data_IF_238151780615
#
_entry.id   IF_238151780615
#
_cell.length_a   1.000
_cell.length_b   1.000
_cell.length_c   1.000
_cell.angle_alpha   90.00
_cell.angle_beta   90.00
_cell.angle_gamma   90.00
#
_symmetry.space_group_name_H-M   'P 1'
#
loop_
_entity.id
_entity.type
_entity.pdbx_description
1 polymer ?
#
# COMPACT_ATOMS: atom_id res chain seq x y z
N UNK A 1 13.09 -12.67 16.77
CA UNK A 1 12.32 -13.56 16.91
C UNK A 1 11.35 -13.12 18.74
N UNK A 2 11.72 -13.40 19.61
CA UNK A 2 10.99 -13.07 21.00
C UNK A 2 10.68 -11.97 21.35
N UNK A 3 11.23 -10.65 20.58
CA UNK A 3 10.66 -9.03 20.61
C UNK A 3 9.62 -8.95 19.64
N UNK A 4 9.61 -9.34 18.74
CA UNK A 4 8.03 -9.33 17.50
C UNK A 4 7.27 -9.83 18.07
N UNK A 5 7.08 -11.31 19.02
CA UNK A 5 5.93 -11.44 19.49
C UNK A 5 5.41 -11.28 20.81
N UNK A 6 6.08 -10.68 21.93
CA UNK A 6 5.85 -9.64 22.27
C UNK A 6 4.90 -8.32 22.32
N UNK A 7 5.60 -7.78 21.47
CA UNK A 7 5.20 -6.41 20.73
C UNK A 7 3.64 -6.93 20.00
N UNK A 8 3.78 -8.29 19.18
CA UNK A 8 2.17 -8.51 18.68
C UNK A 8 1.66 -9.12 19.34
N UNK A 9 1.68 -9.40 20.89
CA UNK A 9 0.94 -9.82 21.72
C UNK A 9 0.41 -9.10 22.75
N UNK A 10 1.24 -7.34 22.87
CA UNK A 10 1.00 -6.47 23.36
C UNK A 10 -0.05 -5.43 22.67
N UNK A 11 0.00 -5.25 21.17
CA UNK A 11 -0.43 -4.98 20.18
C UNK A 11 -2.17 -5.76 19.99
N UNK A 12 -2.18 -6.69 20.47
CA UNK A 12 -3.38 -7.36 20.08
C UNK A 12 -4.59 -6.66 20.84
N UNK A 13 -4.60 -6.01 22.03
CA UNK A 13 -5.41 -5.55 22.48
C UNK A 13 -6.06 -4.18 22.25
N UNK A 14 -5.44 -3.80 20.77
CA UNK A 14 -5.62 -2.40 19.92
C UNK A 14 -5.91 -3.48 18.74
N UNK A 15 -7.04 -4.13 18.38
CA UNK A 15 -7.68 -5.26 17.64
C UNK A 15 -7.28 -4.17 16.03
N UNK A 16 -5.84 -3.86 15.71
CA UNK A 16 -5.93 -3.42 14.54
C UNK A 16 -6.71 -4.19 13.11
N UNK A 17 -6.63 -5.35 13.45
CA UNK A 17 -7.16 -6.08 12.17
C UNK A 17 -8.28 -6.08 12.02
N UNK A 18 -9.12 -5.02 12.76
CA UNK A 18 -10.62 -4.47 12.81
C UNK A 18 -10.81 -3.26 11.57
N UNK A 19 -9.43 -2.53 11.28
CA UNK A 19 -9.11 -1.43 10.42
C UNK A 19 -8.50 -2.14 9.07
N UNK A 20 -8.57 -3.16 8.58
CA UNK A 20 -7.99 -3.96 7.90
C UNK A 20 -7.35 -3.16 6.11
N UNK A 21 -8.10 -2.24 5.90
CA UNK A 21 -8.34 -1.09 4.87
C UNK A 21 -7.86 0.12 5.19
N UNK A 22 -6.90 0.62 4.43
CA UNK A 22 -6.73 2.04 3.99
C UNK A 22 -5.97 2.57 2.51
N UNK A 23 -5.54 3.56 2.38
CA UNK A 23 -5.33 4.13 0.94
C UNK A 23 -3.74 3.41 0.41
N UNK A 24 -2.97 2.71 0.94
CA UNK A 24 -1.91 2.22 0.91
C UNK A 24 -1.36 1.02 1.66
N UNK A 25 -2.78 0.11 2.15
CA UNK A 25 -2.72 -1.06 2.49
C UNK A 25 -4.42 -1.57 2.91
N UNK A 26 -4.40 -3.11 2.38
CA UNK A 26 -5.40 -3.96 2.56
C UNK A 26 -5.50 -4.98 1.64
N UNK A 27 -6.66 -6.01 1.40
CA UNK A 27 -6.43 -6.79 0.58
C UNK A 27 -7.07 -6.05 -0.98
N UNK A 28 -7.56 -5.33 -1.28
CA UNK A 28 -8.01 -4.58 -2.53
C UNK A 28 -7.14 -3.77 -3.14
N UNK A 29 -5.65 -3.78 -2.55
CA UNK A 29 -4.03 -3.12 -3.15
C UNK A 29 -3.46 -4.69 -3.41
N UNK A 30 -3.30 -5.18 -2.18
CA UNK A 30 -2.45 -6.76 -2.32
C UNK A 30 -2.90 -8.13 -3.35
N UNK A 31 -4.45 -7.67 -3.37
CA UNK A 31 -4.47 -8.76 -4.30
C UNK A 31 -4.27 -8.72 -5.85
N UNK A 32 -4.38 -7.72 -6.46
CA UNK A 32 -3.95 -7.60 -7.72
C UNK A 32 -2.57 -7.39 -7.62
N UNK A 33 -1.32 -7.11 -6.80
CA UNK A 33 -0.30 -7.71 -7.00
C UNK A 33 0.38 -9.25 -6.69
N UNK A 34 -0.46 -9.60 -6.22
CA UNK A 34 -0.16 -11.26 -5.58
C UNK A 34 0.24 -11.64 -7.39
N UNK A 35 -0.19 -11.89 -8.09
CA UNK A 35 0.34 -12.54 -9.53
C UNK A 35 2.33 -11.80 -9.20
N UNK A 36 2.61 -11.03 -9.45
CA UNK A 36 3.82 -10.12 -9.43
C UNK A 36 4.46 -11.30 -8.40
N UNK A 37 4.53 -11.54 -7.34
CA UNK A 37 5.13 -12.70 -6.39
C UNK A 37 4.94 -13.95 -6.41
N UNK A 38 4.51 -14.55 -7.62
CA UNK A 38 4.44 -15.59 -8.13
C UNK A 38 5.26 -16.34 -9.33
N UNK A 39 5.35 -17.10 -9.65
CA UNK A 39 6.23 -17.98 -10.50
C UNK A 39 5.19 -18.50 -11.42
N UNK A 40 5.18 -18.55 -12.57
CA UNK A 40 4.74 -19.39 -13.73
C UNK A 40 5.47 -19.93 -14.78
N UNK A 41 5.54 -21.15 -14.36
CA UNK A 41 6.61 -21.87 -15.58
C UNK A 41 5.32 -23.25 -15.98
N UNK A 42 4.52 -23.56 -15.50
CA UNK A 42 4.23 -25.11 -15.59
C UNK A 42 2.57 -24.68 -15.29
N UNK A 43 1.55 -25.57 -16.17
CA UNK A 43 -0.11 -25.33 -15.87
C UNK A 43 -0.37 -25.47 -14.61
N UNK A 44 0.19 -26.32 -13.87
CA UNK A 44 -0.42 -26.13 -12.08
C UNK A 44 -0.43 -24.73 -11.88
N UNK A 45 0.94 -23.93 -11.82
CA UNK A 45 1.04 -22.21 -11.40
C UNK A 45 -0.25 -21.66 -11.53
N UNK A 46 -0.55 -21.76 -13.06
CA UNK A 46 -1.67 -21.41 -13.42
C UNK A 46 -3.08 -22.00 -12.86
N UNK A 47 -3.37 -23.23 -12.80
CA UNK A 47 -4.53 -23.59 -11.99
C UNK A 47 -4.89 -23.21 -10.80
N UNK A 48 -3.45 -23.26 -9.86
CA UNK A 48 -3.54 -22.93 -8.32
C UNK A 48 -3.59 -21.56 -8.60
N UNK A 49 -3.54 -20.39 -9.59
CA UNK A 49 -3.85 -18.86 -9.22
C UNK A 49 -5.41 -18.99 -9.73
N UNK A 50 -5.81 -19.99 -10.35
CA UNK A 50 -7.13 -19.59 -11.18
C UNK A 50 -8.21 -20.31 -9.39
N UNK A 51 -7.76 -21.02 -8.84
CA UNK A 51 -8.51 -21.13 -7.38
C UNK A 51 -8.25 -20.08 -6.52
N UNK A 52 -7.25 -19.53 -6.57
CA UNK A 52 -7.33 -18.43 -5.84
C UNK A 52 -7.89 -17.32 -5.89
N UNK A 53 -8.39 -16.98 -7.53
CA UNK A 53 -8.74 -16.02 -7.70
C UNK A 53 -10.45 -16.38 -7.50
N UNK A 54 -11.00 -17.34 -7.62
CA UNK A 54 -12.34 -18.08 -7.45
C UNK A 54 -12.91 -18.17 -5.51
N UNK A 55 -11.54 -18.01 -4.67
CA UNK A 55 -11.66 -18.33 -3.51
C UNK A 55 -11.68 -16.90 -3.18
N UNK A 56 -10.96 -15.36 -3.45
CA UNK A 56 -10.40 -14.23 -3.50
C UNK A 56 -12.28 -13.49 -2.33
N UNK A 57 -12.90 -13.64 -3.63
CA UNK A 57 -14.57 -12.98 -2.81
C UNK A 57 -14.72 -13.34 -1.13
N UNK A 58 -14.36 -14.65 -0.98
CA UNK A 58 -14.87 -15.20 0.21
C UNK A 58 -13.57 -14.23 1.71
N UNK A 59 -12.69 -13.95 1.14
CA UNK A 59 -11.39 -12.76 1.52
C UNK A 59 -11.62 -11.46 1.64
N UNK A 60 -12.90 -11.42 0.67
CA UNK A 60 -12.90 -9.84 0.59
C UNK A 60 -14.53 -9.60 1.75
N UNK A 61 -15.84 -11.31 1.33
CA UNK A 61 -16.10 -10.98 2.53
C UNK A 61 -15.73 -11.10 4.34
N UNK A 62 -14.99 -11.53 4.12
CA UNK A 62 -14.16 -11.70 5.41
C UNK A 62 -13.81 -10.37 6.01
N UNK A 63 -13.18 -9.69 4.90
CA UNK A 63 -12.69 -8.18 5.63
C UNK A 63 -13.93 -7.60 5.36
N UNK A 64 -14.39 -7.35 5.13
CA UNK A 64 -16.01 -6.45 5.15
C UNK A 64 -16.88 -6.80 6.93
N UNK A 65 -16.28 -8.29 6.96
CA UNK A 65 -17.00 -8.65 8.32
C UNK A 65 -16.07 -8.02 9.40
N UNK A 66 -14.32 -7.72 9.44
CA UNK A 66 -13.90 -7.55 10.16
C UNK A 66 -13.85 -5.73 10.68
N UNK A 67 -14.37 -5.35 9.14
CA UNK A 67 -14.84 -3.55 9.24
C UNK A 67 -15.68 -3.53 9.77
N UNK A 68 -17.24 -4.16 9.38
CA UNK A 68 -18.06 -4.32 10.60
C UNK A 68 -18.10 -4.23 11.78
N UNK A 69 -17.28 -5.06 12.42
CA UNK A 69 -16.96 -5.03 13.88
C UNK A 69 -16.04 -4.14 14.20
N UNK A 70 -15.35 -3.45 13.25
CA UNK A 70 -14.28 -2.49 13.45
C UNK A 70 -15.21 -1.23 14.04
N UNK A 71 -16.23 -1.00 13.14
CA UNK A 71 -17.13 0.28 12.99
C UNK A 71 -18.11 -0.25 14.19
N UNK A 72 -18.53 -0.98 14.71
CA UNK A 72 -18.99 -1.16 15.93
C UNK A 72 -18.26 -1.27 17.10
N UNK A 73 -16.86 -0.85 17.02
CA UNK A 73 -16.13 -0.80 18.30
C UNK A 73 -15.58 0.78 18.56
N UNK A 74 -16.35 1.49 17.30
CA UNK A 74 -15.34 2.59 17.21
C UNK A 74 -14.17 2.50 16.53
N UNK A 75 -13.73 1.89 15.72
CA UNK A 75 -12.20 1.28 15.18
C UNK A 75 -12.37 1.60 13.54
N UNK A 76 -12.15 3.02 13.68
CA UNK A 76 -12.40 3.55 11.94
C UNK A 76 -10.78 4.47 11.43
N UNK A 77 -10.37 4.11 9.99
CA UNK A 77 -9.96 5.03 9.83
C UNK A 77 -10.52 6.46 9.71
N UNK A 78 -9.37 7.67 8.73
CA UNK A 78 -9.69 8.60 8.07
C UNK A 78 -10.88 8.41 7.03
N UNK A 79 -11.60 9.10 7.32
CA UNK A 79 -12.97 9.28 6.16
C UNK A 79 -12.00 9.60 4.99
N UNK A 80 -11.48 10.61 4.86
CA UNK A 80 -10.48 11.35 3.37
C UNK A 80 -10.04 10.17 2.73
N UNK A 81 -9.33 9.51 4.11
CA UNK A 81 -8.24 7.89 3.37
C UNK A 81 -9.36 7.18 2.45
N UNK A 82 -10.60 7.12 3.36
CA UNK A 82 -11.30 5.93 2.43
C UNK A 82 -12.21 5.95 1.43
N UNK A 83 -12.21 7.53 1.13
CA UNK A 83 -12.40 7.95 -0.35
C UNK A 83 -11.73 7.06 -1.45
N UNK A 84 -10.20 7.26 -0.68
CA UNK A 84 -9.04 6.79 -1.72
C UNK A 84 -9.24 5.11 -2.31
N UNK A 85 -9.68 4.26 -1.09
CA UNK A 85 -9.97 3.09 -0.91
C UNK A 85 -10.97 2.73 -2.19
N UNK A 86 -12.23 3.92 -2.02
CA UNK A 86 -13.40 3.57 -2.92
C UNK A 86 -12.63 3.82 -4.32
N UNK A 87 -12.40 4.83 -4.77
CA UNK A 87 -11.24 4.82 -6.06
C UNK A 87 -10.85 4.17 -6.70
N UNK A 88 -9.97 3.61 -5.74
CA UNK A 88 -8.90 2.45 -6.41
C UNK A 88 -9.28 1.24 -6.33
N UNK A 89 -10.88 0.67 -5.54
CA UNK A 89 -11.78 -0.86 -5.68
C UNK A 89 -12.12 -0.31 -7.16
N UNK A 90 -12.74 0.39 -6.97
CA UNK A 90 -13.52 1.03 -8.27
C UNK A 90 -12.67 1.01 -9.67
N UNK A 91 -11.67 1.30 -9.96
CA UNK A 91 -10.55 1.39 -10.84
C UNK A 91 -10.51 0.19 -10.86
N UNK A 92 -10.10 -0.96 -10.74
CA UNK A 92 -9.94 -2.54 -10.55
C UNK A 92 -11.49 -2.63 -11.00
N UNK A 93 -12.66 -2.90 -10.45
CA UNK A 93 -13.94 -3.20 -11.06
C UNK A 93 -14.09 -2.73 -12.34
N UNK A 94 -13.82 -1.52 -12.69
CA UNK A 94 -14.34 -1.02 -13.96
C UNK A 94 -12.89 -1.38 -15.23
N UNK A 95 -11.82 -2.56 -14.53
CA UNK A 95 -10.46 -2.91 -15.64
C UNK A 95 -11.26 -3.85 -16.45
N UNK A 96 -11.34 -3.70 -17.87
CA UNK A 96 -11.48 -5.29 -18.61
C UNK A 96 -10.56 -6.05 -18.15
N UNK A 97 -11.69 -7.37 -18.14
CA UNK A 97 -10.46 -8.92 -17.71
C UNK A 97 -9.52 -8.76 -18.23
N UNK A 98 -9.10 -8.77 -19.12
CA UNK A 98 -7.72 -8.98 -20.21
C UNK A 98 -6.73 -7.86 -19.66
N UNK A 99 -7.46 -6.91 -19.40
CA UNK A 99 -6.16 -5.46 -18.71
C UNK A 99 -6.30 -5.41 -17.22
N UNK A 100 -6.62 -6.75 -17.17
CA UNK A 100 -7.04 -6.60 -15.68
C UNK A 100 -5.37 -6.72 -15.13
N UNK A 101 -4.59 -6.36 -13.57
CA UNK A 101 -3.36 -6.72 -13.23
C UNK A 101 -3.48 -8.80 -13.29
N UNK A 102 -4.73 -9.36 -12.66
CA UNK A 102 -4.96 -10.24 -12.51
C UNK A 102 -4.61 -11.02 -13.73
N UNK A 103 -4.72 -10.47 -15.18
CA UNK A 103 -4.63 -11.39 -16.10
C UNK A 103 -3.13 -11.39 -16.45
N UNK A 104 -2.29 -10.23 -15.98
CA UNK A 104 -0.60 -10.34 -16.34
C UNK A 104 0.03 -11.62 -16.82
N UNK A 105 -0.21 -12.84 -15.80
CA UNK A 105 0.80 -13.93 -16.11
C UNK A 105 0.43 -14.41 -17.24
N UNK A 106 -0.45 -14.42 -18.10
CA UNK A 106 -1.07 -14.50 -19.90
C UNK A 106 0.17 -13.85 -20.59
N UNK A 107 0.47 -12.65 -20.45
CA UNK A 107 1.28 -12.42 -20.97
C UNK A 107 2.65 -13.02 -21.65
N UNK A 108 3.28 -13.41 -20.67
CA UNK A 108 4.36 -14.39 -20.21
C UNK A 108 3.86 -16.18 -20.79
N UNK A 109 2.76 -16.00 -20.50
CA UNK A 109 2.20 -17.60 -21.02
C UNK A 109 3.46 -18.54 -22.07
N UNK A 110 4.15 -19.58 -21.01
CA UNK A 110 5.43 -20.09 -21.17
C UNK A 110 4.97 -21.04 -22.98
N UNK A 111 5.39 -21.05 -23.98
CA UNK A 111 5.34 -21.19 -25.68
C UNK A 111 5.69 -23.23 -25.45
N UNK A 112 6.13 -23.73 -24.24
CA UNK A 112 6.38 -25.08 -23.86
C UNK A 112 5.13 -25.46 -23.56
N UNK A 113 3.97 -25.05 -23.08
CA UNK A 113 2.73 -25.81 -22.58
C UNK A 113 1.57 -25.69 -23.80
N UNK A 114 1.03 -26.95 -24.07
CA UNK A 114 0.59 -27.75 -25.34
C UNK A 114 -0.76 -26.31 -25.54
N UNK A 115 -0.60 -25.75 -26.80
CA UNK A 115 -1.96 -24.95 -27.40
C UNK A 115 -3.15 -24.90 -26.51
N UNK A 116 -3.36 -26.74 -26.64
CA UNK A 116 -5.03 -26.78 -25.69
C UNK A 116 -4.84 -25.87 -24.78
N UNK A 117 -3.97 -26.41 -23.50
CA UNK A 117 -3.60 -25.82 -22.19
C UNK A 117 -3.65 -24.87 -22.38
N UNK A 118 -2.73 -23.96 -22.57
CA UNK A 118 -2.73 -22.17 -23.04
C UNK A 118 -4.07 -21.47 -22.70
N UNK A 119 -5.19 -22.65 -24.54
CA UNK A 119 -6.39 -21.81 -24.27
C UNK A 119 -7.09 -21.97 -23.11
N UNK A 120 -7.06 -23.25 -22.78
CA UNK A 120 -7.96 -23.53 -21.33
C UNK A 120 -7.14 -22.23 -20.37
N UNK A 121 -5.97 -22.08 -20.25
CA UNK A 121 -5.91 -21.15 -19.07
C UNK A 121 -6.25 -19.93 -18.93
N UNK A 122 -6.13 -19.34 -20.43
CA UNK A 122 -6.32 -18.30 -20.91
C UNK A 122 -7.70 -17.80 -20.05
N UNK A 123 -8.86 -19.04 -20.94
CA UNK A 123 -10.18 -18.77 -20.78
C UNK A 123 -10.16 -18.74 -19.46
N UNK A 124 -10.15 -19.97 -18.29
CA UNK A 124 -10.63 -20.09 -16.97
C UNK A 124 -10.07 -18.69 -16.10
N UNK A 125 -8.77 -18.23 -16.60
CA UNK A 125 -7.88 -17.18 -15.72
C UNK A 125 -9.33 -16.06 -16.35
N UNK A 126 -9.42 -15.70 -17.15
CA UNK A 126 -10.37 -14.52 -17.26
C UNK A 126 -11.98 -14.70 -16.83
N UNK A 127 -12.50 -16.04 -16.97
CA UNK A 127 -13.52 -16.28 -16.36
C UNK A 127 -13.23 -15.94 -14.90
N UNK A 128 -12.57 -16.31 -14.26
CA UNK A 128 -12.27 -16.35 -12.79
C UNK A 128 -12.47 -14.73 -12.30
N UNK A 129 -11.78 -14.27 -13.48
CA UNK A 129 -11.38 -12.50 -13.06
C UNK A 129 -12.78 -12.22 -13.62
N UNK A 130 -13.56 -12.31 -14.50
CA UNK A 130 -14.56 -11.61 -14.91
C UNK A 130 -16.34 -12.07 -13.78
N UNK A 131 -16.04 -13.10 -13.58
CA UNK A 131 -17.30 -13.99 -12.86
C UNK A 131 -16.88 -13.95 -10.80
N UNK A 132 -15.92 -14.03 -10.88
CA UNK A 132 -15.59 -13.91 -9.28
C UNK A 132 -14.70 -12.73 -8.82
N UNK A 133 -14.02 -11.90 -9.66
CA UNK A 133 -13.10 -11.41 -8.75
C UNK A 133 -13.71 -10.17 -8.89
N UNK A 134 -13.48 -9.33 -9.93
CA UNK A 134 -14.33 -8.07 -10.66
C UNK A 134 -15.48 -8.04 -9.65
N UNK A 135 -16.59 -8.25 -9.69
CA UNK A 135 -17.84 -8.58 -8.81
C UNK A 135 -17.16 -8.15 -7.42
N UNK A 136 -16.50 -8.98 -6.57
CA UNK A 136 -15.77 -9.22 -5.41
C UNK A 136 -15.54 -7.61 -5.47
N UNK A 137 -14.99 -6.90 -6.28
CA UNK A 137 -14.31 -5.60 -6.01
C UNK A 137 -15.85 -4.86 -6.09
N UNK A 138 -16.45 -4.91 -7.31
CA UNK A 138 -17.89 -4.15 -7.51
C UNK A 138 -18.53 -4.04 -5.85
N UNK A 139 -18.60 -5.19 -5.08
CA UNK A 139 -19.39 -5.77 -3.70
C UNK A 139 -18.73 -4.85 -2.72
N UNK A 140 -17.58 -5.11 -2.79
CA UNK A 140 -16.17 -4.50 -2.15
C UNK A 140 -16.31 -2.31 -2.00
N UNK A 141 -16.31 -1.89 -3.14
CA UNK A 141 -16.27 -0.91 -2.87
C UNK A 141 -17.47 0.06 -2.68
N UNK A 142 -18.75 -0.75 -3.12
CA UNK A 142 -19.83 -0.09 -2.52
C UNK A 142 -20.13 -0.27 -1.14
N UNK A 143 -19.70 -1.20 -0.57
CA UNK A 143 -19.54 -1.50 0.73
C UNK A 143 -18.68 -0.12 1.37
N UNK A 144 -18.03 0.17 0.50
CA UNK A 144 -16.64 1.20 1.61
C UNK A 144 -17.70 2.41 1.46
N UNK A 145 -17.77 2.54 0.23
CA UNK A 145 -18.64 3.75 -0.30
C UNK A 145 -20.13 4.30 0.62
N UNK A 146 -21.05 3.44 0.55
CA UNK A 146 -22.15 3.30 1.26
C UNK A 146 -22.14 3.14 3.01
N UNK A 147 -20.95 1.78 3.49
CA UNK A 147 -21.85 1.87 4.97
C UNK A 147 -20.17 2.45 5.59
N UNK A 148 -18.97 2.16 5.07
CA UNK A 148 -17.93 1.93 5.81
C UNK A 148 -17.26 3.82 5.85
N UNK A 149 -17.00 4.39 4.86
CA UNK A 149 -16.70 5.76 4.31
C UNK A 149 -16.97 6.81 5.40
N UNK A 150 -18.79 6.75 5.47
CA UNK A 150 -19.47 7.79 6.21
C UNK A 150 -19.32 7.56 7.64
N UNK A 151 -18.56 6.58 7.95
CA UNK A 151 -18.27 6.13 9.51
C UNK A 151 -16.97 6.38 9.91
N UNK A 152 -16.28 7.08 8.43
CA UNK A 152 -15.13 7.33 9.40
C UNK A 152 -14.61 8.12 10.10
N UNK A 153 -13.89 8.22 10.67
CA UNK A 153 -13.57 9.81 11.53
C UNK A 153 -13.02 10.66 10.46
N UNK A 154 -13.06 11.37 11.36
CA UNK A 154 -12.45 13.55 10.74
C UNK A 154 -11.03 13.49 10.99
N UNK A 155 -10.73 13.43 11.96
CA UNK A 155 -9.27 14.18 13.29
C UNK A 155 -8.19 12.65 11.74
N UNK A 156 -7.21 13.73 11.73
CA UNK A 156 -5.99 12.70 10.92
C UNK A 156 -5.37 11.63 11.80
N UNK A 157 -5.33 12.28 13.34
CA UNK A 157 -4.38 11.49 14.36
C UNK A 157 -4.85 10.21 14.94
N UNK A 158 -4.18 9.36 15.27
CA UNK A 158 -4.49 8.12 16.04
C UNK A 158 -4.95 8.48 17.37
N UNK A 159 -4.56 9.63 18.13
CA UNK A 159 -4.98 9.69 19.34
C UNK A 159 -6.24 10.01 19.39
N UNK A 160 -7.08 10.27 17.90
CA UNK A 160 -8.86 10.11 18.37
C UNK A 160 -9.47 8.66 18.05
N UNK A 161 -8.82 7.76 18.30
CA UNK A 161 -9.59 6.26 18.35
C UNK A 161 -9.84 5.89 19.62
N UNK A 162 -10.18 4.87 20.05
CA UNK A 162 -9.78 4.28 21.35
C UNK A 162 -8.44 3.75 21.62
N UNK A 163 -8.35 4.48 23.12
CA UNK A 163 -6.64 4.23 23.28
C UNK A 163 -5.94 5.06 22.69
N UNK A 164 -6.01 6.01 21.95
CA UNK A 164 -5.37 6.67 21.22
C UNK A 164 -3.93 6.95 21.52
N UNK A 165 -4.03 7.32 22.65
CA UNK A 165 -2.24 8.02 22.79
C UNK A 165 -1.74 6.52 23.27
N UNK A 166 -1.94 5.60 23.80
CA UNK A 166 -1.34 4.12 24.01
C UNK A 166 -1.03 3.40 22.49
N UNK A 167 -1.89 3.61 21.65
CA UNK A 167 -1.90 3.06 20.29
C UNK A 167 -0.58 3.96 19.50
N UNK A 168 -0.24 5.23 19.69
CA UNK A 168 0.46 5.79 19.31
C UNK A 168 1.48 5.51 19.99
N UNK A 169 1.88 5.53 21.09
CA UNK A 169 2.91 4.88 21.57
C UNK A 169 3.69 3.25 21.29
N UNK A 170 2.68 3.15 21.30
CA UNK A 170 3.03 1.32 21.05
C UNK A 170 3.64 1.24 19.61
N UNK A 171 2.90 1.63 18.54
CA UNK A 171 3.40 1.92 16.96
C UNK A 171 4.95 2.51 16.96
N UNK A 172 4.98 3.87 17.84
CA UNK A 172 5.91 4.46 17.44
C UNK A 172 7.72 3.26 18.24
N UNK A 173 7.42 2.41 19.64
CA UNK A 173 8.01 1.61 19.70
C UNK A 173 8.02 0.73 18.83
N UNK A 174 6.97 0.16 18.10
CA UNK A 174 6.79 -0.68 16.74
C UNK A 174 8.03 -0.38 16.01
N UNK A 175 7.88 0.73 15.15
CA UNK A 175 8.55 1.27 14.09
C UNK A 175 10.06 1.87 14.57
N UNK A 176 9.97 2.08 15.43
CA UNK A 176 11.54 2.53 15.55
C UNK A 176 12.34 1.96 16.48
N UNK A 177 12.04 0.94 17.50
CA UNK A 177 12.18 -0.21 18.25
C UNK A 177 13.44 0.68 19.32
N UNK A 178 13.01 1.65 19.60
CA UNK A 178 13.34 2.71 20.74
C UNK A 178 12.53 2.43 21.77
N UNK A 179 12.71 2.92 23.44
CA UNK A 179 12.02 2.82 24.15
C UNK A 179 11.64 4.44 24.28
N UNK A 180 12.00 5.34 23.42
CA UNK A 180 11.78 6.74 23.90
C UNK A 180 10.21 7.01 24.02
N UNK A 181 9.58 7.72 24.07
CA UNK A 181 8.66 8.10 24.33
C UNK A 181 8.45 9.03 22.69
N UNK A 182 6.67 9.24 22.30
CA UNK A 182 6.82 9.63 21.22
C UNK A 182 7.05 11.45 21.00
N UNK A 183 7.08 11.89 22.58
CA UNK A 183 7.43 13.45 22.65
C UNK A 183 8.93 13.15 22.61
N UNK A 184 9.69 12.50 23.36
CA UNK A 184 10.74 12.51 22.78
C UNK A 184 11.56 12.19 21.35
N UNK A 185 10.91 11.37 20.65
CA UNK A 185 11.29 11.60 19.54
C UNK A 185 11.01 12.78 18.76
N UNK A 186 9.63 13.39 18.98
CA UNK A 186 9.17 14.95 18.59
C UNK A 186 10.28 15.68 18.51
N UNK A 187 10.89 15.74 19.65
CA UNK A 187 11.71 16.82 20.23
C UNK A 187 13.41 16.74 19.81
N UNK A 188 13.39 15.46 19.65
CA UNK A 188 14.58 14.81 18.77
C UNK A 188 14.83 15.63 17.36
N UNK A 189 13.37 14.69 16.07
CA UNK A 189 13.34 15.77 15.34
C UNK A 189 13.44 17.38 14.40
N UNK A 190 12.75 18.16 15.72
CA UNK A 190 12.92 19.10 15.94
C UNK A 190 14.58 19.30 15.93
N UNK A 191 15.28 18.92 16.82
CA UNK A 191 16.16 19.23 16.86
C UNK A 191 17.03 19.11 15.65
N UNK A 192 17.40 17.45 14.93
CA UNK A 192 18.08 17.16 13.74
C UNK A 192 17.47 18.06 12.79
N UNK A 193 16.52 18.40 12.63
CA UNK A 193 15.84 19.11 11.38
C UNK A 193 16.59 20.78 11.52
N UNK A 194 16.73 21.37 12.74
CA UNK A 194 17.19 22.73 12.56
C UNK A 194 19.24 22.31 12.27
N UNK A 195 19.37 21.04 12.86
CA UNK A 195 20.88 20.87 12.28
C UNK A 195 21.02 20.64 11.10
N UNK A 196 20.46 19.56 10.63
CA UNK A 196 20.60 19.26 9.30
C UNK A 196 20.75 20.75 8.19
N UNK A 197 19.23 21.63 8.29
CA UNK A 197 18.76 22.87 7.69
C UNK A 197 20.02 24.02 7.77
N UNK A 198 20.73 23.81 9.22
CA UNK A 198 22.21 24.65 9.22
C UNK A 198 23.02 23.98 9.12
N UNK A 199 23.64 23.00 8.64
CA UNK A 199 24.23 22.28 7.85
C UNK A 199 24.67 22.51 6.17
N UNK A 200 23.25 22.35 5.60
CA UNK A 200 22.93 22.50 3.95
C UNK A 200 23.29 24.15 4.10
N UNK A 201 22.42 25.05 5.13
CA UNK A 201 22.75 26.53 4.96
C UNK A 201 24.06 26.60 4.39
N UNK A 202 25.06 26.09 5.39
CA UNK A 202 26.44 26.43 5.45
C UNK A 202 27.18 26.13 3.47
N UNK A 203 26.30 25.09 3.54
CA UNK A 203 26.73 24.52 2.35
C UNK A 203 26.25 25.76 0.90
N UNK A 204 25.09 25.60 0.81
CA UNK A 204 24.47 27.00 0.45
C UNK A 204 25.48 28.13 0.08
N UNK A 205 25.81 28.79 1.31
CA UNK A 205 26.46 29.97 1.09
C UNK A 205 28.11 29.64 0.97
N UNK A 206 28.82 28.69 0.69
CA UNK A 206 30.00 28.10 0.42
C UNK A 206 29.85 27.85 -1.43
N UNK A 207 28.96 27.85 -1.69
CA UNK A 207 28.43 27.69 -3.28
C UNK A 207 27.71 28.92 -3.91
N UNK A 208 28.03 30.12 -2.99
CA UNK A 208 27.26 31.27 -3.44
C UNK A 208 25.92 31.95 -3.41
N UNK A 209 25.03 31.10 -2.58
CA UNK A 209 23.84 31.40 -2.80
C UNK A 209 23.56 31.86 -1.12
N UNK A 210 22.35 32.72 -0.75
CA UNK A 210 21.99 33.35 0.36
C UNK A 210 21.46 32.60 1.01
N UNK A 211 21.04 31.25 1.05
CA UNK A 211 20.22 30.77 1.66
C UNK A 211 19.65 29.13 0.97
N UNK A 212 18.95 28.28 1.65
CA UNK A 212 18.58 26.98 1.01
C UNK A 212 17.51 27.11 0.14
N UNK A 213 16.80 28.44 -0.02
CA UNK A 213 15.30 28.46 -0.62
C UNK A 213 16.16 28.72 -2.06
N UNK A 214 17.28 29.82 -2.01
CA UNK A 214 17.64 29.97 -3.41
C UNK A 214 18.60 28.98 -3.62
N UNK A 215 19.60 28.19 -3.11
CA UNK A 215 19.98 27.06 -3.83
C UNK A 215 19.10 26.16 -4.26
N UNK A 216 17.59 25.81 -3.86
CA UNK A 216 17.09 24.36 -4.13
C UNK A 216 15.95 25.69 -5.68
N UNK A 217 15.95 26.37 -5.56
CA UNK A 217 15.18 27.00 -6.89
C UNK A 217 16.38 27.12 -8.24
N UNK A 218 17.79 27.26 -7.29
CA UNK A 218 18.60 27.11 -8.61
C UNK A 218 18.76 25.41 -9.04
N UNK A 219 18.82 25.02 -8.60
CA UNK A 219 19.01 23.65 -8.46
C UNK A 219 17.70 22.89 -9.64
N UNK A 220 16.42 23.43 -9.08
CA UNK A 220 15.45 23.38 -9.75
C UNK A 220 15.52 23.83 -11.65
N UNK A 221 15.97 24.53 -11.77
CA UNK A 221 16.37 25.59 -12.79
C UNK A 221 17.25 24.98 -13.45
N UNK A 222 18.59 24.51 -12.97
CA UNK A 222 19.53 24.17 -14.25
C UNK A 222 19.31 22.73 -14.17
N UNK A 223 19.44 22.58 -15.76
CA UNK A 223 18.78 21.28 -16.38
C UNK A 223 20.09 20.79 -16.59
N UNK A 224 21.30 21.27 -16.15
CA UNK A 224 22.35 20.10 -16.18
C UNK A 224 22.25 19.59 -15.32
N UNK A 225 21.31 19.13 -13.76
CA UNK A 225 21.20 18.58 -12.81
C UNK A 225 19.83 17.76 -12.83
N UNK A 226 18.81 17.26 -14.41
CA UNK A 226 18.46 16.76 -14.86
C UNK A 226 18.57 15.80 -16.00
N UNK A 227 18.40 14.76 -15.52
CA UNK A 227 18.37 13.78 -16.75
C UNK A 227 17.67 13.95 -17.19
N UNK A 228 17.74 13.77 -19.09
CA UNK A 228 16.91 14.12 -19.88
C UNK A 228 16.74 12.76 -20.85
N UNK A 229 17.12 11.37 -20.33
CA UNK A 229 16.83 10.10 -20.78
C UNK A 229 16.51 8.95 -19.46
N UNK A 230 15.64 8.28 -19.99
CA UNK A 230 15.24 6.74 -19.11
C UNK A 230 17.23 6.49 -18.93
N UNK A 231 17.72 6.41 -20.17
CA UNK A 231 19.30 5.61 -20.31
C UNK A 231 20.38 6.51 -19.22
N UNK A 232 20.38 7.78 -19.69
CA UNK A 232 21.08 8.44 -18.69
C UNK A 232 20.99 8.28 -17.34
N UNK A 233 19.54 8.16 -16.79
CA UNK A 233 19.36 8.01 -14.85
C UNK A 233 20.32 6.32 -15.20
N UNK A 234 20.16 5.68 -15.74
CA UNK A 234 20.56 4.28 -15.61
C UNK A 234 22.14 4.23 -15.49
N UNK A 235 22.67 4.93 -16.49
CA UNK A 235 24.12 4.87 -16.63
C UNK A 235 24.85 6.18 -15.56
N UNK A 236 23.97 6.46 -15.22
CA UNK A 236 24.32 7.38 -14.30
C UNK A 236 24.83 6.72 -12.64
N UNK A 237 23.54 5.81 -12.26
CA UNK A 237 23.47 5.09 -11.38
C UNK A 237 24.41 4.21 -11.22
N UNK A 238 25.00 3.30 -12.93
CA UNK A 238 25.34 2.11 -12.61
C UNK A 238 26.73 2.59 -12.42
N UNK A 239 27.39 3.99 -12.58
CA UNK A 239 28.55 4.07 -12.56
C UNK A 239 29.23 4.55 -11.15
N UNK A 240 27.92 4.62 -10.45
CA UNK A 240 28.81 4.99 -8.51
C UNK A 240 28.42 3.01 -8.15
#
# INVERSE_FOLDING_TARGET
MVRALKERIEGFKFKGWLMPVNQISGLHLQAPQFPSLLTFTTVKDYDDLITRYRKLPVAFDQTMEHMRTGMAAGLMPPKFLLAKVVTQSEKIAATPPEKSPFAAPLDKLPKEIPEAERARIREQMLAAIRDSLLPAYVKFAKFVREEYAPKGRTEPGMWSLPDGEARYAWQVKQMTTSDLTPEQIHQLGLREVARIEGEMTQVAKRLGFSDLKSLRAAIEKDPKLHAHSRQQILDTYTKY
#
